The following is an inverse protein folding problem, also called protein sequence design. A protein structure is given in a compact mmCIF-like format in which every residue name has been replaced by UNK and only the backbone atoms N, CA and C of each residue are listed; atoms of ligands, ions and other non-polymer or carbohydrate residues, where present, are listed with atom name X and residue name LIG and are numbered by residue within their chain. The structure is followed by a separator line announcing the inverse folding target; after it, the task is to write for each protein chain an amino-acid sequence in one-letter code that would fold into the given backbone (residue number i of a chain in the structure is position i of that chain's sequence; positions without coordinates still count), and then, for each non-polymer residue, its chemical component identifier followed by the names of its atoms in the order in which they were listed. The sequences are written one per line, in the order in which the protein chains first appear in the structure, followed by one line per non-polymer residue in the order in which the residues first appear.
data_IF_198706356307
#
_entry.id   IF_198706356307
#
_cell.length_a   1.000
_cell.length_b   1.000
_cell.length_c   1.000
_cell.angle_alpha   90.00
_cell.angle_beta   90.00
_cell.angle_gamma   90.00
#
_symmetry.space_group_name_H-M   'P 1'
#
loop_
_entity.id
_entity.type
_entity.pdbx_description
1 polymer ?
#
# COMPACT_ATOMS: atom_id res chain seq x y z
N UNK A 1 9.19 -5.39 -4.66
CA UNK A 1 8.62 -5.39 -4.02
C UNK A 1 7.85 -4.20 -3.55
N UNK A 2 8.39 -3.06 -2.98
CA UNK A 2 7.59 -1.70 -2.92
C UNK A 2 6.75 -1.13 -4.42
N UNK A 3 7.45 -1.54 -5.58
CA UNK A 3 6.97 -1.51 -6.62
C UNK A 3 5.64 -1.42 -7.15
N UNK A 4 5.04 -2.79 -6.63
CA UNK A 4 3.59 -2.77 -7.35
C UNK A 4 2.93 -2.18 -6.67
N UNK A 5 3.29 -1.91 -4.91
CA UNK A 5 1.97 -1.24 -4.13
C UNK A 5 2.01 0.12 -4.80
N UNK A 6 3.17 0.87 -5.37
CA UNK A 6 3.21 2.31 -5.45
C UNK A 6 2.47 2.05 -6.88
N UNK A 7 2.92 1.30 -7.77
CA UNK A 7 1.70 1.23 -9.28
C UNK A 7 0.73 1.00 -8.97
N UNK A 8 0.23 0.43 -8.04
CA UNK A 8 -1.38 0.05 -7.48
C UNK A 8 -1.92 1.17 -7.23
N UNK A 9 -1.33 2.20 -6.38
CA UNK A 9 -1.71 3.00 -5.84
C UNK A 9 -1.75 4.08 -7.11
N UNK A 10 -0.72 4.29 -7.99
CA UNK A 10 -0.64 5.20 -9.05
C UNK A 10 -1.93 4.65 -10.11
N UNK A 11 -2.23 3.61 -10.28
CA UNK A 11 -3.47 3.02 -11.00
C UNK A 11 -4.66 3.56 -10.81
N UNK A 12 -4.66 3.16 -9.41
CA UNK A 12 -6.21 3.77 -8.46
C UNK A 12 -6.38 5.30 -8.91
N UNK A 13 -5.51 5.87 -8.26
CA UNK A 13 -5.08 7.09 -8.01
C UNK A 13 -5.69 7.92 -9.36
N UNK A 14 -5.67 7.48 -10.58
CA UNK A 14 -6.56 7.62 -11.72
C UNK A 14 -8.04 7.91 -11.83
N UNK A 15 -8.80 6.94 -11.05
CA UNK A 15 -9.98 7.62 -10.37
C UNK A 15 -10.45 8.29 -9.83
N UNK A 16 -9.56 8.88 -8.82
CA UNK A 16 -9.70 10.12 -8.40
C UNK A 16 -9.62 11.21 -8.73
N UNK A 17 -8.73 11.56 -9.63
CA UNK A 17 -9.01 12.18 -10.88
C UNK A 17 -9.54 11.94 -12.21
N UNK A 18 -10.89 11.20 -11.88
CA UNK A 18 -11.57 11.45 -13.31
C UNK A 18 -11.04 10.42 -14.25
N UNK A 19 -10.04 10.11 -14.19
CA UNK A 19 -9.04 9.61 -15.08
C UNK A 19 -10.00 8.01 -15.04
N UNK A 20 -10.65 7.55 -16.67
CA UNK A 20 -10.85 6.19 -16.89
C UNK A 20 -9.96 5.20 -16.54
N UNK A 21 -10.40 4.05 -16.37
CA UNK A 21 -9.22 2.98 -16.47
C UNK A 21 -8.71 2.45 -16.84
N UNK A 22 -9.01 2.72 -18.42
CA UNK A 22 -7.99 2.19 -19.46
C UNK A 22 -7.08 3.38 -19.47
N UNK A 23 -6.55 4.55 -19.33
CA UNK A 23 -5.89 5.72 -19.40
C UNK A 23 -5.16 5.33 -18.62
N UNK A 24 -3.60 5.87 -18.79
CA UNK A 24 -2.11 6.05 -18.05
C UNK A 24 -2.40 7.85 -17.36
N UNK A 25 -1.47 7.96 -16.66
CA UNK A 25 -1.09 9.31 -16.16
C UNK A 25 -0.60 9.99 -16.95
N UNK A 26 -0.40 9.96 -17.84
CA UNK A 26 0.07 11.14 -18.78
C UNK A 26 -0.58 12.41 -18.87
N UNK A 27 0.29 13.66 -18.23
CA UNK A 27 0.49 14.75 -18.21
C UNK A 27 -0.25 15.42 -17.05
N UNK A 28 0.20 14.14 -15.67
CA UNK A 28 -0.33 14.71 -14.37
C UNK A 28 1.10 15.02 -13.55
N UNK A 29 1.06 15.39 -12.33
CA UNK A 29 2.14 15.25 -11.49
C UNK A 29 1.48 14.61 -10.49
N UNK A 30 2.70 13.78 -10.21
CA UNK A 30 2.52 13.21 -8.76
C UNK A 30 3.98 13.41 -7.78
N UNK A 31 3.60 14.22 -6.45
CA UNK A 31 4.89 14.35 -5.51
C UNK A 31 4.59 13.88 -4.27
N UNK A 32 5.92 13.42 -3.94
CA UNK A 32 5.38 12.70 -2.25
C UNK A 32 7.39 12.92 -1.76
N UNK A 33 7.49 12.23 -0.66
CA UNK A 33 8.89 11.99 -0.22
C UNK A 33 9.13 10.67 0.30
N UNK A 34 10.35 10.41 0.32
CA UNK A 34 11.16 9.81 0.59
C UNK A 34 11.70 8.55 -0.05
N UNK A 35 13.00 8.40 -0.50
CA UNK A 35 13.98 7.31 -1.69
C UNK A 35 14.26 6.00 -0.72
N UNK A 36 13.91 5.77 0.49
CA UNK A 36 13.81 4.59 1.27
C UNK A 36 13.50 3.59 0.94
N UNK A 37 13.44 2.55 1.58
CA UNK A 37 13.31 0.86 1.34
C UNK A 37 12.08 0.79 0.82
N UNK A 38 10.95 1.50 1.28
CA UNK A 38 9.96 1.04 0.90
C UNK A 38 9.53 2.45 -0.26
N UNK A 39 9.72 3.66 -0.34
CA UNK A 39 9.48 4.79 -0.45
C UNK A 39 10.38 4.87 -1.81
N UNK A 40 11.37 4.27 -2.02
CA UNK A 40 12.21 4.49 -2.99
C UNK A 40 11.68 4.21 -4.72
N UNK A 41 10.83 3.24 -4.38
CA UNK A 41 9.84 2.74 -6.00
C UNK A 41 8.87 3.78 -6.00
N UNK A 42 8.63 4.97 -5.37
CA UNK A 42 7.96 5.82 -6.35
C UNK A 42 8.15 5.97 -7.50
N UNK A 43 9.43 7.11 -7.92
CA UNK A 43 9.45 7.41 -8.94
C UNK A 43 9.55 6.16 -10.23
N UNK A 44 9.97 5.11 -9.36
CA UNK A 44 9.72 3.93 -11.22
C UNK A 44 8.57 4.11 -11.25
N UNK A 45 7.48 3.35 -10.33
CA UNK A 45 5.90 3.47 -10.59
C UNK A 45 4.98 4.65 -11.23
N UNK A 46 5.94 5.68 -10.93
CA UNK A 46 5.30 6.60 -11.46
C UNK A 46 5.60 7.40 -13.25
N UNK A 47 6.70 6.35 -13.43
CA UNK A 47 7.01 6.45 -15.12
C UNK A 47 6.01 5.29 -15.29
N UNK A 48 6.36 4.30 -15.19
CA UNK A 48 5.37 3.01 -15.20
C UNK A 48 4.01 3.77 -15.50
N UNK A 49 3.66 4.37 -14.71
CA UNK A 49 1.87 4.48 -15.08
C UNK A 49 2.16 5.87 -15.53
N UNK A 50 3.43 6.05 -16.61
CA UNK A 50 3.30 7.03 -17.72
C UNK A 50 2.64 9.06 -16.99
N UNK A 51 3.42 9.02 -15.35
CA UNK A 51 2.94 10.24 -14.85
C UNK A 51 4.74 11.26 -15.21
N UNK A 52 4.60 12.29 -14.52
CA UNK A 52 5.24 13.21 -14.35
C UNK A 52 5.79 13.12 -12.52
N UNK A 53 6.81 12.82 -11.91
CA UNK A 53 7.43 12.67 -10.78
C UNK A 53 7.97 13.85 -10.04
N UNK A 54 7.82 13.86 -8.88
CA UNK A 54 9.41 15.05 -7.95
C UNK A 54 8.82 14.15 -6.57
N UNK A 55 10.21 13.75 -6.15
CA UNK A 55 10.04 12.74 -5.17
C UNK A 55 11.31 13.70 -3.97
N UNK A 56 10.85 14.66 -2.78
CA UNK A 56 11.94 14.88 -2.10
C UNK A 56 12.61 13.58 -1.16
N UNK A 57 13.63 13.95 -1.14
CA UNK A 57 14.51 13.44 0.05
C UNK A 57 15.84 14.01 0.96
N UNK A 58 15.62 14.08 1.84
CA UNK A 58 17.19 14.53 2.66
C UNK A 58 18.59 14.01 2.20
N UNK A 59 17.88 12.51 2.39
CA UNK A 59 19.75 11.65 2.31
C UNK A 59 19.88 11.73 1.10
N UNK A 60 21.28 12.38 0.70
CA UNK A 60 21.83 12.35 -0.53
C UNK A 60 22.45 10.71 -0.91
N UNK A 61 22.63 9.87 0.02
CA UNK A 61 23.41 8.67 -0.05
C UNK A 61 22.04 7.14 -0.75
N UNK A 62 20.45 7.98 -0.53
CA UNK A 62 19.43 7.74 -0.83
C UNK A 62 19.09 7.64 -2.29
N UNK A 63 19.48 9.16 -2.39
CA UNK A 63 18.89 9.69 -4.31
C UNK A 63 19.76 8.85 -5.06
N UNK A 64 21.78 8.72 -4.36
CA UNK A 64 22.58 8.33 -5.71
C UNK A 64 22.39 6.60 -5.76
N UNK A 65 21.28 5.94 -4.59
CA UNK A 65 21.65 4.67 -4.61
C UNK A 65 20.19 4.15 -5.42
N UNK A 66 18.95 5.24 -5.55
CA UNK A 66 17.88 4.98 -6.70
C UNK A 66 18.19 5.73 -8.02
N UNK A 67 19.42 6.88 -8.23
CA UNK A 67 19.85 6.92 -9.34
C UNK A 67 20.80 5.93 -10.08
N UNK A 68 21.35 4.99 -9.39
CA UNK A 68 22.13 4.15 -9.93
C UNK A 68 21.12 2.99 -10.37
N UNK A 69 19.89 2.46 -9.60
CA UNK A 69 19.12 1.74 -10.08
C UNK A 69 18.65 1.88 -11.27
N UNK A 70 18.72 2.86 -11.63
CA UNK A 70 17.74 3.82 -13.05
C UNK A 70 16.13 4.43 -12.59
N UNK A 71 15.80 4.56 -11.15
CA UNK A 71 14.61 4.53 -10.88
C UNK A 71 14.86 6.12 -10.76
N UNK A 72 15.52 6.91 -10.69
CA UNK A 72 15.73 8.19 -10.82
C UNK A 72 16.33 8.50 -11.62
N UNK A 73 15.61 9.26 -12.90
CA UNK A 73 16.15 10.13 -14.50
C UNK A 73 17.01 11.70 -14.15
N UNK A 74 16.25 12.06 -13.34
CA UNK A 74 17.08 13.57 -12.53
C UNK A 74 17.16 13.84 -11.58
N UNK A 75 18.20 14.32 -10.55
CA UNK A 75 18.46 14.88 -9.31
C UNK A 75 19.16 16.65 -9.49
N UNK A 76 17.85 17.50 -8.66
CA UNK A 76 18.29 18.79 -7.92
C UNK A 76 17.87 19.11 -6.72
N UNK A 77 18.71 19.85 -6.62
CA UNK A 77 18.46 20.86 -5.31
C UNK A 77 17.56 22.12 -5.77
N UNK A 78 17.48 22.54 -6.48
CA UNK A 78 16.76 23.63 -7.17
C UNK A 78 15.61 23.05 -7.27
N UNK A 79 14.17 23.63 -6.42
CA UNK A 79 12.70 23.66 -6.81
C UNK A 79 12.13 24.31 -8.13
N UNK A 80 12.66 25.40 -8.59
CA UNK A 80 12.44 25.40 -9.69
C UNK A 80 12.91 24.69 -11.08
N UNK A 81 13.83 24.45 -11.09
CA UNK A 81 14.39 23.54 -11.96
C UNK A 81 13.38 21.95 -11.95
N UNK A 82 13.12 21.61 -10.44
CA UNK A 82 12.84 20.72 -10.22
C UNK A 82 11.20 20.40 -10.92
N UNK A 83 10.65 21.65 -10.97
CA UNK A 83 8.88 21.86 -11.17
C UNK A 83 8.94 22.20 -12.87
N UNK A 84 10.30 23.16 -12.97
CA UNK A 84 10.24 23.41 -14.75
C UNK A 84 10.62 21.60 -15.48
N UNK A 85 11.05 20.86 -15.15
CA UNK A 85 11.72 19.60 -15.47
C UNK A 85 9.83 18.83 -15.87
N UNK A 86 9.50 18.73 -14.74
CA UNK A 86 8.00 18.17 -14.42
C UNK A 86 6.65 18.86 -15.64
N UNK A 87 6.95 19.96 -15.83
CA UNK A 87 5.95 20.88 -16.50
C UNK A 87 6.28 20.83 -17.82
N UNK A 88 7.51 20.53 -18.15
CA UNK A 88 7.71 20.21 -19.40
C UNK A 88 7.68 18.78 -19.87
N UNK A 89 7.56 17.92 -19.55
CA UNK A 89 7.30 16.40 -19.13
C UNK A 89 6.03 16.00 -19.66
N UNK A 90 5.21 17.42 -18.64
CA UNK A 90 3.90 17.37 -19.03
C UNK A 90 3.27 17.46 -19.59
N UNK A 91 3.35 18.69 -20.70
CA UNK A 91 3.40 19.54 -21.91
C UNK A 91 3.61 18.37 -22.87
N UNK A 92 4.51 17.27 -23.06
CA UNK A 92 5.11 16.47 -23.76
C UNK A 92 4.04 15.10 -23.86
N UNK A 93 3.92 14.81 -22.52
CA UNK A 93 2.77 14.31 -22.52
C UNK A 93 3.81 12.72 -21.87
N UNK A 94 5.52 12.91 -21.55
CA UNK A 94 6.08 12.04 -21.37
C UNK A 94 6.47 11.33 -19.96
N UNK A 95 6.60 10.67 -19.40
CA UNK A 95 6.71 10.08 -17.99
C UNK A 95 8.29 10.58 -17.65
N UNK A 96 8.35 11.20 -16.68
CA UNK A 96 9.71 11.65 -16.11
C UNK A 96 9.88 11.27 -14.42
N UNK A 97 11.12 10.77 -13.80
CA UNK A 97 11.48 10.78 -12.14
C UNK A 97 12.31 11.75 -11.70
N UNK A 98 12.20 12.26 -11.19
CA UNK A 98 13.03 13.92 -10.09
C UNK A 98 13.23 13.29 -8.64
N UNK A 99 14.43 13.54 -8.45
CA UNK A 99 14.30 13.77 -6.94
C UNK A 99 15.16 15.16 -7.15
N UNK A 100 13.90 15.48 -6.01
CA UNK A 100 14.66 16.68 -5.12
C UNK A 100 15.53 16.46 -4.12
N UNK A 101 16.46 17.03 -4.05
CA UNK A 101 17.59 16.69 -2.79
C UNK A 101 17.27 17.99 -1.72
N UNK A 102 16.64 17.80 -0.89
CA UNK A 102 15.53 18.84 0.24
C UNK A 102 14.62 18.64 0.82
N UNK A 103 14.12 19.15 1.47
CA UNK A 103 12.83 18.91 2.67
C UNK A 103 11.73 19.12 1.59
N UNK A 104 10.65 18.38 1.85
CA UNK A 104 9.65 17.81 1.38
C UNK A 104 8.48 19.56 1.54
N UNK A 105 8.66 19.99 3.00
CA UNK A 105 7.38 21.10 3.29
C UNK A 105 8.40 22.09 2.58
N UNK A 106 9.67 22.75 2.46
CA UNK A 106 10.50 23.58 1.43
C UNK A 106 9.53 23.36 0.03
N UNK A 107 9.49 22.65 -0.48
CA UNK A 107 9.42 22.16 -1.81
C UNK A 107 7.76 22.39 -1.94
N UNK A 108 6.66 22.25 -1.21
CA UNK A 108 5.44 22.09 -1.27
C UNK A 108 4.83 23.66 -1.20
N UNK A 109 5.76 24.50 -0.24
CA UNK A 109 5.55 25.72 0.70
C UNK A 109 6.50 26.87 -0.62
N UNK A 110 6.98 26.01 -1.56
CA UNK A 110 7.69 26.58 -2.87
C UNK A 110 6.34 26.68 -3.53
N UNK A 111 5.86 25.28 -4.09
CA UNK A 111 4.57 25.25 -5.03
C UNK A 111 3.54 25.90 -5.08
N UNK A 112 3.33 26.37 -3.23
CA UNK A 112 2.49 26.87 -2.50
C UNK A 112 2.39 28.34 -3.44
N UNK A 113 3.39 28.99 -3.10
CA UNK A 113 4.35 30.10 -2.95
C UNK A 113 4.22 30.74 -4.85
N UNK A 114 4.47 29.85 -5.65
CA UNK A 114 4.20 30.04 -6.82
C UNK A 114 3.15 29.61 -7.68
N UNK A 115 2.04 29.26 -6.61
CA UNK A 115 1.19 28.74 -7.61
C UNK A 115 0.66 27.58 -8.67
N UNK A 116 1.69 27.30 -7.98
CA UNK A 116 1.80 25.43 -9.31
C UNK A 116 1.06 24.44 -8.88
N UNK A 117 0.34 23.77 -9.99
CA UNK A 117 -0.49 22.80 -9.39
C UNK A 117 0.38 21.38 -9.45
N UNK A 118 -0.65 20.78 -8.49
CA UNK A 118 0.16 19.45 -8.19
C UNK A 118 -1.23 18.38 -7.98
N UNK A 119 -1.39 18.12 -8.83
CA UNK A 119 -2.58 16.75 -9.05
C UNK A 119 -2.61 15.54 -8.06
N UNK A 120 -1.52 14.77 -7.74
CA UNK A 120 -1.55 13.86 -6.62
C UNK A 120 -0.27 14.29 -5.72
N UNK A 121 -0.91 14.51 -4.33
CA UNK A 121 0.03 14.15 -3.20
C UNK A 121 0.28 13.40 -2.30
N UNK A 122 1.24 12.53 -1.68
CA UNK A 122 1.59 11.81 -0.84
C UNK A 122 2.46 11.51 -0.19
N UNK A 123 2.96 11.57 1.16
CA UNK A 123 3.82 11.51 1.87
C UNK A 123 4.31 9.85 2.80
N UNK A 124 5.86 10.17 2.41
CA UNK A 124 6.13 8.05 2.50
C UNK A 124 7.51 8.32 3.45
N UNK A 125 7.91 9.65 4.32
CA UNK A 125 8.41 9.71 5.32
C UNK A 125 7.70 9.08 6.23
N UNK A 126 9.16 8.29 7.02
CA UNK A 126 8.97 7.33 8.21
C UNK A 126 8.32 7.55 9.69
N UNK A 127 6.90 9.01 9.22
CA UNK A 127 6.18 8.76 10.91
C UNK A 127 5.91 7.96 11.62
N UNK A 128 6.31 6.64 11.67
CA UNK A 128 5.72 5.79 12.74
C UNK A 128 6.67 5.34 13.68
N UNK A 129 8.27 6.65 13.20
CA UNK A 129 9.42 6.32 14.07
C UNK A 129 9.51 8.28 14.48
N UNK A 130 8.81 9.03 14.17
CA UNK A 130 8.40 10.53 14.05
C UNK A 130 10.08 10.96 14.52
N UNK A 131 9.54 10.81 15.97
CA UNK A 131 10.71 11.27 16.79
C UNK A 131 11.94 10.93 17.39
N UNK A 132 12.65 9.52 16.40
CA UNK A 132 13.74 8.91 16.28
C UNK A 132 14.47 8.93 15.09
N UNK A 133 13.74 9.71 14.53
CA UNK A 133 14.95 10.19 13.07
C UNK A 133 13.96 9.30 12.10
N UNK A 134 12.80 9.05 12.12
CA UNK A 134 12.55 8.83 11.20
C UNK A 134 11.74 10.38 9.78
N UNK A 135 11.55 11.07 10.78
CA UNK A 135 10.80 12.76 9.98
C UNK A 135 12.05 13.62 10.33
N UNK A 136 12.52 14.28 9.07
CA UNK A 136 13.80 15.66 9.34
C UNK A 136 12.83 16.75 9.08
N UNK A 137 13.18 17.86 9.98
CA UNK A 137 12.88 18.75 9.72
C UNK A 137 13.12 19.98 9.25
N UNK A 138 12.17 20.61 8.69
CA UNK A 138 12.59 21.85 7.71
C UNK A 138 13.56 22.79 8.25
N UNK A 139 14.70 23.17 7.42
CA UNK A 139 15.88 24.00 7.94
C UNK A 139 16.63 23.60 8.35
N UNK A 140 16.79 21.87 8.51
CA UNK A 140 18.46 21.26 9.06
C UNK A 140 18.82 20.29 7.75
N UNK A 141 20.05 19.96 7.84
CA UNK A 141 20.23 18.72 6.65
C UNK A 141 20.39 18.03 6.80
N UNK A 142 20.68 16.64 7.19
CA UNK A 142 20.34 15.19 6.73
C UNK A 142 21.41 15.31 8.35
N UNK A 143 22.67 15.33 8.05
CA UNK A 143 23.74 15.43 9.12
C UNK A 143 23.46 16.40 10.09
N UNK A 144 23.20 17.36 10.49
CA UNK A 144 22.59 18.53 10.78
C UNK A 144 21.31 17.75 12.38
N UNK A 145 20.26 17.17 11.58
CA UNK A 145 19.08 16.22 12.22
C UNK A 145 20.00 15.32 12.96
N UNK A 146 21.23 14.35 12.61
CA UNK A 146 21.43 13.18 13.45
C UNK A 146 22.21 13.61 14.51
N UNK A 147 23.05 14.99 14.03
CA UNK A 147 23.33 15.36 15.42
C UNK A 147 22.51 16.07 16.51
N UNK A 148 21.09 16.70 15.83
CA UNK A 148 20.54 17.11 16.95
C UNK A 148 19.50 15.90 17.43
N UNK A 149 19.41 15.09 17.02
CA UNK A 149 18.67 13.61 17.39
C UNK A 149 19.58 12.69 18.20
N UNK A 150 21.22 12.80 18.35
CA UNK A 150 22.11 12.23 19.18
C UNK A 150 22.10 13.17 20.20
N UNK A 151 22.14 14.68 20.25
CA UNK A 151 23.16 14.90 21.12
C UNK A 151 21.95 16.20 21.82
N UNK A 152 20.90 16.97 20.85
CA UNK A 152 19.86 17.34 21.41
C UNK A 152 18.48 17.23 21.40
N UNK A 153 17.52 16.19 21.48
CA UNK A 153 16.77 15.35 21.63
C UNK A 153 15.58 16.39 21.72
N UNK A 154 15.66 17.16 22.47
CA UNK A 154 14.45 17.93 22.83
C UNK A 154 14.25 18.58 21.72
N UNK A 155 15.63 19.61 21.34
CA UNK A 155 15.29 20.87 20.43
C UNK A 155 14.62 19.94 19.00
N UNK A 156 15.37 18.69 18.49
CA UNK A 156 14.84 17.62 17.76
C UNK A 156 13.87 18.02 17.14
N UNK A 157 12.60 17.25 18.53
CA UNK A 157 11.45 16.66 18.84
C UNK A 157 10.54 18.13 18.83
N UNK A 158 11.20 19.30 19.43
CA UNK A 158 10.20 20.57 18.71
C UNK A 158 10.31 21.10 17.38
N UNK A 159 11.33 20.72 16.59
CA UNK A 159 11.94 20.98 15.41
C UNK A 159 10.59 20.38 14.49
N UNK A 160 10.36 19.41 15.03
CA UNK A 160 9.93 17.99 14.32
C UNK A 160 8.00 18.59 13.88
N UNK A 161 8.03 18.91 15.49
CA UNK A 161 6.57 19.06 15.33
C UNK A 161 5.88 20.77 14.80
N UNK A 162 7.29 21.25 14.80
CA UNK A 162 7.24 22.71 14.19
C UNK A 162 6.85 22.87 12.68
N UNK A 163 7.55 21.60 12.11
CA UNK A 163 7.67 21.00 10.91
C UNK A 163 6.26 20.59 10.61
N UNK A 164 6.13 19.37 11.04
CA UNK A 164 5.14 19.18 11.06
C UNK A 164 3.37 20.02 11.25
N UNK A 165 3.45 21.02 11.85
CA UNK A 165 2.66 21.99 11.07
C UNK A 165 2.49 22.62 10.71
N UNK A 166 3.76 23.16 9.71
CA UNK A 166 3.79 23.58 8.27
C UNK A 166 3.36 22.81 7.74
N UNK A 167 3.81 21.55 7.92
CA UNK A 167 3.26 20.78 6.41
C UNK A 167 1.81 20.08 6.18
N UNK A 168 0.89 20.44 7.50
CA UNK A 168 -0.40 20.15 7.00
C UNK A 168 -0.55 21.39 6.72
N UNK A 169 -0.62 22.94 7.36
CA UNK A 169 -0.97 24.24 6.65
C UNK A 169 -0.68 24.16 5.36
N UNK A 170 0.54 23.68 4.71
CA UNK A 170 0.63 23.47 3.03
C UNK A 170 0.21 22.80 2.52
N UNK A 171 0.11 21.43 2.86
CA UNK A 171 -1.11 20.49 2.58
C UNK A 171 -2.24 20.77 2.29
N UNK A 172 -3.03 21.01 2.90
CA UNK A 172 -4.22 21.82 3.49
C UNK A 172 -4.26 22.82 1.85
N UNK A 173 -3.85 24.07 1.78
CA UNK A 173 -4.11 25.23 1.28
C UNK A 173 -3.82 24.61 -0.39
N UNK A 174 -3.25 23.16 -0.56
CA UNK A 174 -3.04 22.42 -1.80
C UNK A 174 -4.16 21.75 -2.13
N UNK A 175 -4.79 21.45 -0.85
CA UNK A 175 -5.79 20.40 -1.19
C UNK A 175 -7.19 21.53 -1.00
N UNK A 176 -7.11 22.59 -1.02
CA UNK A 176 -8.17 23.79 -1.04
C UNK A 176 -8.08 24.19 -2.82
N UNK A 177 -7.13 23.87 -3.26
CA UNK A 177 -7.12 24.41 -5.03
C UNK A 177 -6.99 23.11 -5.93
N UNK A 178 -7.30 21.77 -4.96
CA UNK A 178 -7.79 20.96 -5.72
C UNK A 178 -6.94 19.43 -5.87
N UNK A 179 -5.65 19.80 -5.23
CA UNK A 179 -4.49 18.59 -5.36
C UNK A 179 -5.52 17.87 -4.50
N UNK A 180 -5.66 16.63 -4.64
CA UNK A 180 -5.40 15.21 -4.23
C UNK A 180 -4.64 14.29 -3.57
N UNK A 181 -4.85 15.01 -2.30
CA UNK A 181 -3.75 14.46 -0.62
C UNK A 181 -4.12 13.21 -0.65
N UNK A 182 -3.14 12.05 0.37
CA UNK A 182 -3.67 10.89 0.68
C UNK A 182 -2.04 10.41 1.79
N UNK A 183 -2.84 10.13 3.02
CA UNK A 183 -1.24 9.87 3.30
C UNK A 183 -0.52 7.91 2.68
N UNK A 184 0.09 7.59 2.95
CA UNK A 184 0.61 6.28 2.45
C UNK A 184 0.01 5.64 3.62
N UNK A 185 -0.17 5.80 4.76
CA UNK A 185 -0.50 5.12 5.80
C UNK A 185 0.98 4.91 6.67
N UNK A 186 1.54 5.71 7.00
CA UNK A 186 2.95 6.11 7.57
C UNK A 186 2.74 6.56 9.09
N UNK A 187 1.77 6.76 9.47
CA UNK A 187 1.25 7.73 10.53
C UNK A 187 1.30 8.88 10.52
N UNK A 188 1.92 9.40 9.22
CA UNK A 188 1.78 11.04 8.71
C UNK A 188 0.80 11.73 9.57
N UNK A 189 -0.68 11.52 9.69
CA UNK A 189 -1.82 11.89 10.37
C UNK A 189 -1.85 12.22 11.59
N UNK A 190 -1.49 10.57 11.81
CA UNK A 190 -1.06 10.81 13.60
C UNK A 190 -0.36 11.51 14.30
N UNK A 191 0.62 11.34 13.60
CA UNK A 191 2.06 12.40 14.12
C UNK A 191 1.71 14.30 13.94
N UNK A 192 0.71 14.44 12.83
CA UNK A 192 0.28 15.83 12.70
C UNK A 192 -0.53 15.99 14.29
N UNK A 193 -1.31 15.14 14.10
CA UNK A 193 -2.26 15.27 15.35
C UNK A 193 -1.70 15.43 16.87
N UNK A 194 -0.86 14.23 16.61
CA UNK A 194 0.20 14.44 18.16
C UNK A 194 1.31 15.58 18.34
N UNK A 195 1.82 16.43 17.38
CA UNK A 195 1.91 17.34 17.18
C UNK A 195 1.43 18.71 17.96
N UNK A 196 0.26 18.42 17.95
CA UNK A 196 -0.98 19.35 18.74
C UNK A 196 -1.93 20.13 17.85
N UNK A 197 -2.32 19.50 16.13
CA UNK A 197 -2.88 19.73 15.40
C UNK A 197 -4.22 19.07 15.18
N UNK A 198 -4.81 19.37 15.88
CA UNK A 198 -6.62 18.39 16.45
C UNK A 198 -7.44 18.25 15.25
N UNK A 199 -7.27 20.17 14.29
CA UNK A 199 -7.96 20.00 13.28
C UNK A 199 -7.99 18.78 11.91
N UNK A 200 -6.84 18.02 12.43
CA UNK A 200 -6.38 17.18 11.04
C UNK A 200 -7.55 15.54 11.66
N UNK A 201 -8.18 15.64 12.84
CA UNK A 201 -9.17 14.81 13.11
C UNK A 201 -10.35 15.20 12.65
N UNK A 202 -11.16 14.21 12.04
CA UNK A 202 -12.55 14.74 11.58
C UNK A 202 -13.26 14.85 12.42
N UNK A 203 -13.25 14.55 14.14
CA UNK A 203 -14.58 15.07 14.62
C UNK A 203 -13.54 16.64 15.30
N UNK A 204 -12.29 17.08 14.98
CA UNK A 204 -11.49 18.19 15.47
C UNK A 204 -11.33 17.91 17.26
N UNK A 205 -11.25 17.11 17.75
CA UNK A 205 -11.04 16.39 18.79
C UNK A 205 -10.33 15.18 19.27
N UNK A 206 -10.60 14.13 18.70
CA UNK A 206 -9.85 13.01 18.32
C UNK A 206 -9.75 12.02 17.41
N UNK A 207 -9.03 11.18 17.71
CA UNK A 207 -8.88 10.37 16.10
C UNK A 207 -9.16 9.35 15.82
N UNK A 208 -10.64 8.98 16.73
CA UNK A 208 -11.25 7.35 16.72
C UNK A 208 -12.09 7.65 15.64
N UNK A 209 -12.57 8.94 14.77
CA UNK A 209 -13.48 8.72 13.68
C UNK A 209 -12.24 8.53 12.98
N UNK A 210 -11.09 8.69 12.42
CA UNK A 210 -9.89 9.15 11.23
C UNK A 210 -9.81 10.38 11.19
N UNK A 211 -9.07 10.47 10.35
CA UNK A 211 -9.01 11.86 9.82
C UNK A 211 -9.02 12.57 8.79
N UNK A 212 -9.35 13.71 8.62
CA UNK A 212 -9.99 14.85 7.67
C UNK A 212 -9.67 13.77 5.75
N UNK A 213 -7.75 13.72 6.08
CA UNK A 213 -7.79 12.79 4.41
C UNK A 213 -7.84 11.74 4.80
N UNK A 214 -7.64 10.53 3.75
CA UNK A 214 -7.71 9.27 3.58
C UNK A 214 -6.55 8.59 3.82
N UNK A 215 -6.35 7.77 4.31
CA UNK A 215 -5.04 6.90 3.90
C UNK A 215 -5.32 6.09 2.49
N UNK A 216 -4.16 5.50 1.76
CA UNK A 216 -4.13 4.75 0.68
C UNK A 216 -5.34 3.37 0.45
N UNK A 217 -5.17 3.17 2.22
CA UNK A 217 -5.75 1.73 2.45
C UNK A 217 -7.35 2.32 2.25
N UNK A 218 -7.64 3.51 3.23
CA UNK A 218 -9.54 3.43 3.46
C UNK A 218 -10.23 3.92 2.08
N UNK A 219 -9.30 5.04 1.13
CA UNK A 219 -9.94 5.63 -0.65
C UNK A 219 -9.25 5.02 -1.18
N UNK A 220 -8.54 3.95 -1.51
CA UNK A 220 -8.13 3.08 -2.56
C UNK A 220 -7.88 1.70 -2.60
N UNK A 221 -7.12 1.07 -1.85
CA UNK A 221 -6.51 -0.41 -1.47
C UNK A 221 -7.64 -0.76 -0.83
N UNK A 222 -8.55 -0.35 0.00
CA UNK A 222 -9.51 -1.22 0.91
C UNK A 222 -10.74 -1.53 -0.43
N UNK A 223 -11.39 -0.36 -0.97
CA UNK A 223 -12.51 -0.65 -1.63
C UNK A 223 -12.26 -1.29 -3.00
N UNK A 224 -11.28 -0.94 -3.62
CA UNK A 224 -10.82 -1.80 -5.16
C UNK A 224 -10.19 -2.48 -5.07
N UNK A 225 -9.22 -3.10 -3.80
CA UNK A 225 -8.38 -4.74 -3.86
C UNK A 225 -8.76 -5.06 -2.60
N UNK A 226 -8.72 -4.67 -1.15
CA UNK A 226 -8.85 -5.84 -0.10
C UNK A 226 -10.36 -6.45 -0.11
N UNK A 227 -11.57 -5.28 -0.40
CA UNK A 227 -12.70 -5.88 -0.12
C UNK A 227 -13.14 -7.34 -1.63
N UNK A 228 -12.17 -7.54 -2.30
CA UNK A 228 -12.43 -7.71 -3.88
C UNK A 228 -11.29 -9.49 -2.99
N UNK A 229 -10.50 -9.26 -2.01
CA UNK A 229 -9.40 -10.06 -1.70
C UNK A 229 -7.90 -10.04 -2.65
N UNK A 230 -8.15 -8.98 -3.08
CA UNK A 230 -6.65 -9.09 -4.13
C UNK A 230 -5.61 -8.45 -2.92
N UNK A 231 -4.56 -9.04 -3.01
CA UNK A 231 -3.87 -9.03 -2.29
C UNK A 231 -2.04 -9.36 -2.73
N UNK A 232 -1.22 -8.70 -1.76
CA UNK A 232 0.39 -9.13 -2.08
C UNK A 232 0.36 -10.74 -2.11
N UNK A 233 0.82 -11.08 -3.08
CA UNK A 233 1.06 -12.78 -3.68
C UNK A 233 2.46 -12.77 -4.27
N UNK A 234 3.63 -13.96 -3.49
CA UNK A 234 4.83 -13.31 -3.76
C UNK A 234 5.20 -14.67 -4.40
N UNK A 235 6.08 -15.03 -5.57
CA UNK A 235 7.26 -16.29 -5.42
C UNK A 235 8.79 -16.25 -5.19
N UNK A 236 8.96 -16.72 -4.98
CA UNK A 236 10.52 -16.74 -5.25
C UNK A 236 11.38 -18.10 -5.57
N UNK A 237 11.57 -18.34 -7.08
CA UNK A 237 12.99 -19.32 -7.45
C UNK A 237 13.68 -19.73 -6.81
N UNK A 238 13.62 -20.68 -5.91
CA UNK A 238 14.73 -20.92 -4.65
C UNK A 238 15.87 -21.56 -5.48
N UNK A 239 15.89 -21.63 -7.11
CA UNK A 239 17.03 -22.33 -7.63
C UNK A 239 18.35 -21.04 -8.69
N UNK A 240 17.91 -19.92 -7.89
CA UNK A 240 18.18 -18.50 -8.51
C UNK A 240 18.57 -18.56 -10.21
N UNK A 241 17.87 -19.24 -11.18
CA UNK A 241 17.90 -19.15 -12.16
C UNK A 241 17.02 -18.23 -12.78
N UNK A 242 17.91 -17.58 -13.54
CA UNK A 242 16.45 -16.44 -14.27
C UNK A 242 15.79 -17.12 -15.28
N UNK A 243 15.66 -18.09 -16.09
CA UNK A 243 15.08 -19.46 -16.71
C UNK A 243 13.47 -19.50 -16.15
N UNK A 244 14.18 -20.15 -14.77
CA UNK A 244 12.93 -20.56 -14.00
C UNK A 244 11.79 -19.68 -13.60
N UNK A 245 12.24 -18.08 -13.08
CA UNK A 245 11.78 -17.06 -13.05
C UNK A 245 10.72 -16.75 -14.63
N UNK A 246 11.20 -17.01 -15.23
CA UNK A 246 10.47 -16.68 -16.98
C UNK A 246 9.61 -17.80 -16.92
N UNK A 247 9.84 -18.89 -16.69
CA UNK A 247 8.68 -20.30 -16.52
C UNK A 247 7.68 -19.57 -16.09
N UNK A 248 8.12 -19.28 -14.72
CA UNK A 248 7.29 -19.25 -13.26
C UNK A 248 6.13 -17.91 -13.72
N UNK A 249 6.90 -16.64 -14.83
CA UNK A 249 6.07 -15.55 -15.22
C UNK A 249 4.99 -16.01 -16.22
N UNK A 250 5.73 -17.07 -17.00
CA UNK A 250 4.51 -17.58 -18.27
C UNK A 250 3.26 -18.06 -17.40
N UNK A 251 3.70 -18.96 -16.45
CA UNK A 251 2.55 -19.73 -15.73
C UNK A 251 1.64 -19.33 -15.35
N UNK A 252 2.45 -18.19 -14.55
CA UNK A 252 1.08 -16.88 -13.70
C UNK A 252 0.42 -16.47 -14.61
N UNK A 253 0.78 -15.94 -15.92
CA UNK A 253 0.07 -15.33 -17.20
C UNK A 253 -0.79 -16.66 -17.64
N UNK A 254 -0.58 -17.50 -17.52
CA UNK A 254 -1.86 -18.44 -18.55
C UNK A 254 -2.70 -19.00 -17.18
N UNK A 255 -2.06 -18.15 -16.05
CA UNK A 255 -3.36 -18.45 -14.88
C UNK A 255 -4.03 -17.34 -14.70
N UNK A 256 -3.76 -16.26 -15.46
CA UNK A 256 -5.02 -14.99 -14.97
C UNK A 256 -5.64 -15.01 -16.26
N UNK A 257 -6.88 -14.47 -16.39
CA UNK A 257 -8.05 -14.00 -17.01
C UNK A 257 -8.07 -12.65 -16.92
N UNK A 258 -7.10 -11.99 -17.80
CA UNK A 258 -7.08 -10.68 -17.50
C UNK A 258 -8.13 -9.87 -17.97
N UNK A 259 -9.53 -10.51 -18.84
CA UNK A 259 -10.73 -9.24 -19.11
C UNK A 259 -11.93 -9.98 -17.49
N UNK A 260 -11.51 -10.28 -16.82
CA UNK A 260 -12.08 -10.20 -15.59
C UNK A 260 -12.56 -9.72 -14.87
N UNK A 261 -11.56 -9.01 -14.48
CA UNK A 261 -11.17 -7.25 -13.48
C UNK A 261 -10.16 -6.89 -13.98
N UNK A 262 -10.11 -5.43 -13.68
CA UNK A 262 -8.77 -4.32 -14.05
C UNK A 262 -7.47 -4.82 -13.36
N UNK A 263 -8.12 -5.45 -12.52
CA UNK A 263 -6.71 -5.69 -11.24
C UNK A 263 -6.11 -7.01 -11.97
N UNK A 264 -6.75 -7.62 -12.87
CA UNK A 264 -6.09 -9.27 -13.21
C UNK A 264 -5.27 -8.51 -14.71
N UNK A 265 -5.89 -7.32 -15.08
CA UNK A 265 -5.33 -6.89 -16.11
C UNK A 265 -3.90 -6.39 -16.30
N UNK A 266 -4.11 -5.69 -15.03
CA UNK A 266 -2.74 -5.10 -14.21
C UNK A 266 -2.25 -5.89 -13.90
N UNK A 267 -2.05 -6.73 -13.28
CA UNK A 267 -1.71 -8.03 -12.92
C UNK A 267 -0.66 -8.62 -14.42
N UNK A 268 -1.53 -9.15 -15.58
CA UNK A 268 -1.12 -9.50 -17.07
C UNK A 268 -0.11 -8.58 -17.30
N UNK A 269 -0.03 -7.62 -17.52
CA UNK A 269 0.79 -6.47 -18.38
C UNK A 269 1.92 -6.12 -16.95
N UNK A 270 2.02 -6.29 -16.06
CA UNK A 270 3.10 -6.00 -15.06
C UNK A 270 4.21 -7.30 -15.26
N UNK A 271 3.31 -8.48 -15.49
CA UNK A 271 4.87 -9.62 -15.58
C UNK A 271 4.75 -9.25 -17.21
N UNK A 272 4.09 -9.36 -18.12
CA UNK A 272 4.04 -8.95 -19.49
C UNK A 272 5.84 -8.30 -19.83
N UNK A 273 5.26 -6.94 -18.83
CA UNK A 273 6.29 -5.81 -18.84
C UNK A 273 7.46 -5.86 -18.01
N UNK A 274 7.51 -7.07 -17.24
CA UNK A 274 8.62 -6.96 -16.36
C UNK A 274 9.96 -6.61 -16.47
N UNK A 275 10.57 -8.03 -17.97
CA UNK A 275 12.26 -7.56 -17.74
C UNK A 275 11.98 -6.06 -18.86
N UNK A 276 11.41 -5.41 -19.34
CA UNK A 276 11.64 -4.13 -19.71
C UNK A 276 11.79 -3.08 -18.33
N UNK A 277 10.74 -3.51 -17.73
CA UNK A 277 11.06 -2.27 -16.39
C UNK A 277 12.25 -3.25 -15.24
N UNK A 278 12.68 -4.12 -15.80
CA UNK A 278 13.84 -4.08 -14.80
C UNK A 278 13.39 -4.29 -13.69
N UNK A 279 12.55 -5.22 -13.52
CA UNK A 279 11.56 -5.71 -11.74
C UNK A 279 12.62 -6.37 -11.06
N UNK A 280 13.18 -7.03 -11.85
CA UNK A 280 14.01 -8.24 -10.66
C UNK A 280 15.33 -7.53 -10.06
N UNK A 281 15.51 -7.33 -8.67
CA UNK A 281 16.44 -6.61 -8.03
C UNK A 281 17.07 -7.96 -6.55
N UNK A 282 18.24 -8.40 -7.12
CA UNK A 282 18.76 -9.15 -6.26
C UNK A 282 18.40 -10.37 -6.65
N UNK A 283 17.46 -11.14 -5.36
CA UNK A 283 16.80 -12.18 -6.15
C UNK A 283 15.99 -12.46 -7.12
N UNK A 284 15.53 -13.80 -7.82
CA UNK A 284 14.31 -13.99 -8.61
C UNK A 284 13.63 -14.26 -8.39
N UNK A 285 12.91 -13.10 -8.15
CA UNK A 285 11.48 -13.39 -7.37
C UNK A 285 10.49 -12.49 -8.05
N UNK A 286 8.93 -12.48 -7.97
CA UNK A 286 8.03 -11.61 -8.19
C UNK A 286 6.99 -11.70 -7.54
N UNK A 287 6.22 -10.43 -7.63
CA UNK A 287 5.11 -10.16 -6.65
C UNK A 287 3.83 -9.48 -7.50
N UNK A 288 2.61 -10.48 -7.39
CA UNK A 288 1.38 -9.94 -7.73
C UNK A 288 0.41 -9.27 -6.10
N UNK A 289 -0.52 -8.46 -7.01
CA UNK A 289 -1.79 -8.29 -6.63
C UNK A 289 -2.98 -9.61 -6.85
N UNK A 290 -3.46 -10.36 -5.88
CA UNK A 290 -3.96 -11.43 -6.40
C UNK A 290 -5.08 -11.86 -5.61
N UNK A 291 -6.46 -12.14 -5.94
CA UNK A 291 -7.53 -12.98 -5.26
C UNK A 291 -6.98 -14.46 -4.86
N UNK A 292 -8.12 -15.21 -3.92
CA UNK A 292 -7.90 -16.57 -3.46
C UNK A 292 -7.77 -17.43 -4.36
N UNK A 293 -8.49 -17.28 -5.60
CA UNK A 293 -8.88 -18.15 -6.78
C UNK A 293 -7.25 -17.94 -7.42
N UNK A 294 -6.76 -16.98 -8.02
CA UNK A 294 -5.81 -16.49 -8.57
C UNK A 294 -4.65 -16.99 -7.92
N UNK A 295 -4.66 -17.12 -6.79
CA UNK A 295 -3.29 -17.50 -5.59
C UNK A 295 -3.27 -19.29 -6.19
N UNK A 296 -4.51 -19.67 -5.60
CA UNK A 296 -4.73 -20.92 -5.90
C UNK A 296 -4.14 -21.75 -7.12
N UNK A 297 -4.61 -21.23 -8.17
CA UNK A 297 -4.37 -21.48 -9.67
C UNK A 297 -3.05 -21.47 -9.52
N UNK A 298 -2.45 -20.50 -9.42
CA UNK A 298 -0.74 -20.14 -9.60
C UNK A 298 0.04 -21.12 -8.69
N UNK A 299 -0.28 -21.71 -7.76
CA UNK A 299 0.01 -22.16 -6.74
C UNK A 299 0.50 -23.39 -6.85
N UNK A 300 -1.58 -23.89 -7.27
CA UNK A 300 -1.19 -25.57 -7.66
C UNK A 300 -0.21 -25.68 -9.06
N UNK A 301 -0.22 -24.68 -10.24
CA UNK A 301 0.45 -24.94 -11.38
C UNK A 301 1.87 -25.12 -11.27
N UNK A 302 2.22 -24.11 -10.27
CA UNK A 302 4.18 -23.72 -9.88
C UNK A 302 4.20 -25.24 -9.27
N UNK A 303 3.22 -25.66 -8.37
CA UNK A 303 3.82 -27.07 -7.87
C UNK A 303 3.53 -28.08 -8.39
N UNK A 304 2.80 -28.03 -9.85
CA UNK A 304 2.96 -29.22 -10.37
C UNK A 304 4.59 -29.20 -11.59
N UNK A 305 4.69 -27.57 -12.15
CA UNK A 305 6.13 -27.13 -12.54
C UNK A 305 7.44 -27.76 -11.69
N UNK A 306 7.34 -27.66 -10.29
CA UNK A 306 8.26 -28.36 -9.44
C UNK A 306 7.97 -30.24 -9.02
N UNK A 307 7.08 -30.53 -9.67
CA UNK A 307 6.93 -32.14 -9.40
C UNK A 307 7.45 -32.78 -10.65
N UNK A 308 7.20 -32.05 -12.22
CA UNK A 308 7.61 -32.18 -13.37
C UNK A 308 9.20 -32.09 -13.30
N UNK A 309 9.25 -31.76 -12.65
CA UNK A 309 11.25 -30.94 -12.87
C UNK A 309 11.61 -29.70 -13.99
N UNK A 310 10.06 -28.81 -13.87
CA UNK A 310 10.10 -27.84 -15.24
C UNK A 310 10.89 -26.67 -14.46
N UNK A 311 10.52 -26.81 -13.27
CA UNK A 311 11.71 -25.72 -12.57
C UNK A 311 11.81 -25.96 -11.46
N UNK A 312 13.12 -25.41 -10.31
CA UNK A 312 13.62 -25.89 -9.19
C UNK A 312 12.50 -25.65 -8.00
N UNK A 313 12.44 -25.75 -6.51
CA UNK A 313 11.59 -25.59 -5.56
C UNK A 313 11.21 -24.26 -5.40
N UNK A 314 10.10 -23.85 -5.49
CA UNK A 314 9.87 -22.39 -5.17
C UNK A 314 9.39 -22.00 -3.74
N UNK A 315 10.12 -20.77 -3.49
CA UNK A 315 8.79 -20.74 -2.11
C UNK A 315 8.12 -19.45 -2.33
N UNK A 316 6.66 -19.94 -1.47
CA UNK A 316 5.32 -19.19 -1.66
C UNK A 316 5.32 -17.87 -0.93
N UNK A 317 4.59 -16.79 -0.48
CA UNK A 317 4.90 -15.92 0.43
C UNK A 317 3.57 -14.64 -0.30
N UNK A 318 3.46 -14.07 1.08
CA UNK A 318 3.32 -12.72 0.70
C UNK A 318 3.68 -11.47 1.50
N UNK A 319 3.27 -10.01 1.29
CA UNK A 319 3.92 -9.39 2.27
C UNK A 319 2.77 -9.20 3.44
N UNK A 320 3.13 -8.94 4.39
CA UNK A 320 2.76 -9.34 5.48
C UNK A 320 1.87 -8.44 6.26
N UNK A 321 1.79 -7.14 5.15
CA UNK A 321 0.87 -6.03 5.25
C UNK A 321 -0.11 -7.01 4.05
N UNK A 322 -0.86 -7.54 4.31
CA UNK A 322 -2.16 -7.61 3.62
C UNK A 322 -3.64 -7.59 3.99
N UNK A 323 -4.30 -7.99 3.18
CA UNK A 323 -5.71 -7.73 3.13
C UNK A 323 -6.45 -8.52 4.64
N UNK A 324 -5.34 -9.80 5.05
CA UNK A 324 -5.92 -10.77 6.24
C UNK A 324 -4.77 -10.44 7.37
N UNK A 325 -3.43 -9.86 6.90
CA UNK A 325 -2.25 -9.77 7.72
C UNK A 325 -1.77 -9.01 8.77
N UNK A 326 -2.83 -7.97 8.64
CA UNK A 326 -2.49 -6.89 8.97
C UNK A 326 -3.23 -6.14 10.11
N UNK A 327 -2.96 -5.58 11.60
CA UNK A 327 -3.87 -4.61 12.27
C UNK A 327 -2.63 -3.60 12.61
N UNK A 328 -3.24 -2.66 11.74
CA UNK A 328 -2.03 -1.41 12.03
C UNK A 328 -3.65 -0.18 11.49
N UNK A 329 -3.68 0.63 13.07
CA UNK A 329 -4.35 2.19 12.96
C UNK A 329 -3.84 2.43 12.21
N UNK A 330 -5.41 3.62 11.46
CA UNK A 330 -5.31 4.56 10.36
C UNK A 330 -4.54 3.97 9.41
N UNK A 331 -4.62 2.58 8.57
CA UNK A 331 -3.95 2.10 7.17
C UNK A 331 -4.87 1.01 6.91
N UNK A 332 -4.17 -0.83 7.51
CA UNK A 332 -4.86 -1.35 7.00
C UNK A 332 -6.58 -1.75 7.83
N UNK A 333 -6.71 -1.22 9.01
CA UNK A 333 -8.11 -1.71 9.57
C UNK A 333 -8.83 -0.08 9.31
N UNK A 334 -8.57 0.48 8.25
CA UNK A 334 -9.05 1.80 8.50
C UNK A 334 -10.57 2.01 7.94
N UNK A 335 -10.74 0.92 7.56
CA UNK A 335 -12.27 0.71 6.93
C UNK A 335 -12.58 -0.43 8.01
N UNK A 336 -12.42 -0.77 8.74
CA UNK A 336 -12.94 -1.50 9.86
C UNK A 336 -13.65 -0.69 11.16
N UNK A 337 -14.67 -0.75 10.86
CA UNK A 337 -15.54 0.34 12.08
C UNK A 337 -16.01 -0.01 12.45
N UNK A 338 -16.27 -1.52 13.20
CA UNK A 338 -16.90 -1.78 14.05
C UNK A 338 -16.49 -1.75 15.28
N UNK A 339 -15.37 -1.23 15.59
CA UNK A 339 -14.46 -1.19 16.96
C UNK A 339 -13.71 -2.18 16.72
N UNK A 340 -13.73 -3.03 16.37
CA UNK A 340 -12.72 -4.46 15.85
C UNK A 340 -11.54 -4.60 15.79
N UNK A 341 -11.37 -3.19 14.64
CA UNK A 341 -9.78 -2.81 14.36
C UNK A 341 -8.55 -2.58 15.46
N UNK A 342 -9.39 -2.10 17.28
CA UNK A 342 -8.19 -2.05 18.03
C UNK A 342 -8.09 -3.43 18.76
N UNK A 343 -8.11 -4.49 17.93
CA UNK A 343 -7.71 -5.70 18.63
C UNK A 343 -6.45 -6.54 17.43
N UNK A 344 -5.95 -6.72 17.70
CA UNK A 344 -4.88 -7.79 16.80
C UNK A 344 -5.61 -9.25 15.99
N UNK A 345 -7.16 -9.05 15.46
CA UNK A 345 -7.80 -10.51 15.37
C UNK A 345 -7.19 -10.55 14.10
N UNK A 346 -6.97 -10.29 13.10
CA UNK A 346 -6.77 -10.35 11.69
C UNK A 346 -5.27 -11.34 11.61
N UNK A 347 -4.73 -10.49 12.34
CA UNK A 347 -3.28 -11.03 12.33
C UNK A 347 -2.84 -12.36 13.01
N UNK A 348 -3.79 -12.20 14.03
CA UNK A 348 -3.88 -13.43 14.55
C UNK A 348 -4.83 -14.42 14.52
N UNK A 349 -5.41 -14.40 14.23
CA UNK A 349 -6.12 -15.30 13.08
C UNK A 349 -5.58 -15.77 11.65
N UNK A 350 -5.01 -14.86 10.90
CA UNK A 350 -4.33 -15.46 9.82
C UNK A 350 -3.13 -16.46 10.19
N UNK A 351 -2.08 -16.23 11.18
CA UNK A 351 -0.84 -16.66 11.80
C UNK A 351 -1.62 -17.93 12.53
N UNK A 352 -2.61 -18.16 13.41
CA UNK A 352 -3.36 -19.38 13.54
C UNK A 352 -4.08 -20.61 12.80
N UNK A 353 -4.41 -19.88 11.80
CA UNK A 353 -5.18 -20.47 10.31
C UNK A 353 -4.35 -20.73 9.70
N UNK A 354 -2.96 -20.51 9.38
CA UNK A 354 -2.01 -20.73 8.15
C UNK A 354 -1.16 -21.87 9.12
N UNK A 355 -0.74 -22.20 10.28
CA UNK A 355 -0.30 -23.05 11.07
C UNK A 355 -0.88 -24.31 11.16
N UNK A 356 -2.38 -23.72 11.53
CA UNK A 356 -3.07 -25.31 11.42
C UNK A 356 -3.41 -25.90 9.90
N UNK A 357 -3.20 -25.37 8.78
CA UNK A 357 -3.08 -25.86 7.56
C UNK A 357 -1.61 -26.38 7.28
N UNK A 358 -0.72 -26.09 7.70
CA UNK A 358 0.39 -26.79 7.75
C UNK A 358 1.35 -25.78 6.64
N UNK A 359 1.52 -24.75 6.66
CA UNK A 359 2.04 -23.80 6.17
C UNK A 359 4.03 -24.28 6.35
N UNK A 360 5.13 -24.18 5.48
CA UNK A 360 6.17 -24.33 5.74
C UNK A 360 6.60 -23.59 6.99
N UNK A 361 6.46 -22.03 7.14
CA UNK A 361 6.83 -20.75 7.61
C UNK A 361 5.31 -20.22 8.11
N UNK A 362 5.26 -19.67 9.59
CA UNK A 362 4.30 -18.95 9.76
C UNK A 362 5.12 -17.71 10.62
N UNK A 363 4.46 -16.33 10.82
CA UNK A 363 5.25 -15.26 11.18
C UNK A 363 3.81 -14.38 11.76
N UNK A 364 3.90 -14.16 13.16
CA UNK A 364 3.65 -13.04 13.51
C UNK A 364 4.67 -12.22 14.93
N UNK A 365 4.44 -11.07 14.09
CA UNK A 365 5.17 -9.76 14.34
C UNK A 365 4.87 -8.55 14.59
N UNK A 366 5.48 -7.41 15.30
CA UNK A 366 5.16 -6.04 15.53
C UNK A 366 5.93 -5.30 14.18
N UNK A 367 5.18 -5.47 13.45
CA UNK A 367 5.45 -4.78 12.01
C UNK A 367 7.16 -5.10 10.91
N UNK A 368 6.91 -4.33 10.45
CA UNK A 368 8.60 -4.97 9.00
C UNK A 368 7.97 -2.97 8.40
N UNK A 369 9.26 -2.45 8.17
CA UNK A 369 8.97 -1.41 7.43
C UNK A 369 7.60 -0.38 8.16
N UNK A 370 6.94 -0.26 7.29
CA UNK A 370 5.98 0.63 7.73
C UNK A 370 4.96 0.39 8.98
N UNK A 371 4.85 0.71 9.96
CA UNK A 371 4.52 0.63 11.28
C UNK A 371 4.59 -0.40 12.06
N UNK A 372 6.75 -0.27 12.20
CA UNK A 372 7.41 -0.79 12.77
C UNK A 372 6.76 -0.29 14.93
N UNK A 373 6.91 -1.74 15.49
CA UNK A 373 6.07 -1.16 17.02
C UNK A 373 4.58 -0.63 16.90
N UNK A 374 4.02 -0.32 16.05
CA UNK A 374 2.36 0.28 16.21
C UNK A 374 1.56 -0.46 15.41
N UNK A 375 2.19 -1.80 14.64
CA UNK A 375 1.14 -2.58 13.20
C UNK A 375 1.78 -3.88 14.24
N UNK A 376 0.76 -5.29 14.27
CA UNK A 376 0.84 -6.40 14.38
C UNK A 376 0.40 -6.99 12.72
N UNK A 377 1.24 -7.73 12.23
CA UNK A 377 1.23 -8.67 11.18
C UNK A 377 1.32 -10.65 11.39
N UNK A 378 0.70 -10.55 10.62
CA UNK A 378 0.74 -12.06 10.73
C UNK A 378 1.01 -12.68 8.93
N UNK A 379 1.72 -13.65 8.69
CA UNK A 379 2.18 -14.01 7.19
C UNK A 379 2.59 -15.52 7.21
N UNK A 380 3.07 -15.67 5.80
CA UNK A 380 3.51 -17.23 6.20
C UNK A 380 4.31 -16.98 4.78
N UNK A 381 5.05 -18.49 4.69
CA UNK A 381 5.88 -18.99 3.59
C UNK A 381 5.15 -20.40 3.07
N UNK A 382 5.50 -20.99 2.01
CA UNK A 382 5.06 -22.47 1.69
C UNK A 382 6.18 -22.72 0.43
N UNK A 383 7.14 -23.95 0.90
CA UNK A 383 8.34 -24.27 -0.20
C UNK A 383 6.68 -24.88 -0.88
N UNK A 384 7.10 -25.28 -2.12
CA UNK A 384 6.84 -25.76 -3.17
C UNK A 384 7.62 -26.82 -3.79
N UNK A 385 7.60 -28.36 -2.88
CA UNK A 385 8.30 -29.03 -3.30
C UNK A 385 7.90 -30.29 -4.25
N UNK A 386 6.53 -30.08 -4.77
CA UNK A 386 6.10 -30.87 -5.90
C UNK A 386 5.57 -31.98 -5.23
N UNK A 387 4.49 -32.27 -4.19
CA UNK A 387 4.43 -32.99 -3.05
C UNK A 387 3.12 -32.99 -3.61
N UNK A 388 2.61 -33.91 -3.59
CA UNK A 388 0.51 -33.71 -3.50
C UNK A 388 -0.02 -33.26 -1.86
N UNK A 389 1.02 -34.01 -0.91
CA UNK A 389 0.60 -32.66 0.07
C UNK A 389 0.69 -31.69 0.28
N UNK A 390 1.57 -30.72 -0.41
CA UNK A 390 1.44 -29.68 -0.71
C UNK A 390 0.04 -28.75 -1.55
N UNK A 391 -0.26 -29.62 -2.37
CA UNK A 391 -1.42 -29.36 -3.12
C UNK A 391 -2.78 -29.22 -2.58
N UNK A 392 -2.76 -30.46 -1.73
CA UNK A 392 -4.06 -30.24 -0.47
C UNK A 392 -3.73 -29.56 0.76
N UNK A 393 -2.48 -28.62 1.20
CA UNK A 393 -2.32 -27.48 2.04
C UNK A 393 -2.70 -26.40 0.91
N UNK A 394 -2.05 -26.15 0.16
CA UNK A 394 -2.66 -24.66 -1.16
C UNK A 394 -4.03 -25.30 -1.18
N UNK A 395 -4.99 -25.95 -1.44
CA UNK A 395 -6.88 -25.85 -1.90
C UNK A 395 -7.09 -25.57 -0.32
N UNK A 396 -6.56 -25.18 1.18
CA UNK A 396 -7.19 -25.07 2.41
C UNK A 396 -6.47 -23.35 2.73
N UNK A 397 -5.08 -23.29 2.58
CA UNK A 397 -4.73 -22.21 2.90
C UNK A 397 -4.51 -20.94 2.24
N UNK A 398 -4.77 -21.18 0.75
CA UNK A 398 -4.45 -20.19 -0.09
C UNK A 398 -5.97 -19.50 -0.27
N UNK A 399 -7.13 -20.62 0.12
CA UNK A 399 -8.25 -19.81 0.28
C UNK A 399 -8.83 -19.03 2.40
N UNK A 400 -8.24 -20.23 2.96
CA UNK A 400 -8.22 -19.41 4.45
C UNK A 400 -7.67 -17.87 4.21
N UNK A 401 -6.25 -17.72 4.00
CA UNK A 401 -5.48 -16.52 4.07
C UNK A 401 -6.31 -15.87 3.20
N UNK A 402 -6.72 -15.15 2.29
CA UNK A 402 -7.62 -14.27 1.58
C UNK A 402 -8.78 -13.89 2.19
N UNK A 403 -9.69 -15.16 1.99
CA UNK A 403 -11.16 -15.28 2.06
C UNK A 403 -11.98 -14.42 3.84
N UNK A 404 -10.28 -15.21 5.03
CA UNK A 404 -10.48 -14.63 6.26
C UNK A 404 -10.43 -12.89 5.96
N UNK A 405 -9.78 -12.46 5.84
CA UNK A 405 -9.88 -10.74 5.56
C UNK A 405 -10.99 -10.14 5.20
N UNK A 406 -11.41 -10.81 3.98
CA UNK A 406 -12.40 -10.21 3.36
C UNK A 406 -13.77 -10.79 4.15
N UNK A 407 -13.74 -11.96 4.63
CA UNK A 407 -14.68 -11.89 6.11
C UNK A 407 -14.76 -11.16 6.97
N UNK A 408 -13.57 -10.59 7.71
CA UNK A 408 -13.47 -9.31 8.38
C UNK A 408 -14.01 -7.95 8.45
N UNK A 409 -13.88 -8.01 6.58
CA UNK A 409 -14.73 -6.64 6.15
C UNK A 409 -15.28 -6.76 5.91
N UNK A 410 -16.58 -7.63 5.39
CA UNK A 410 -17.83 -8.13 5.45
C UNK A 410 -18.65 -8.01 6.81
N UNK A 411 -18.28 -8.29 7.69
CA UNK A 411 -18.67 -8.27 8.68
C UNK A 411 -18.65 -6.60 9.62
N UNK A 412 -17.66 -6.06 9.05
CA UNK A 412 -17.48 -4.46 9.38
C UNK A 412 -18.29 -3.88 8.33
N UNK A 413 -19.29 -4.50 7.60
CA UNK A 413 -20.27 -3.71 6.58
C UNK A 413 -19.48 -3.32 5.32
N UNK A 414 -18.53 -3.57 4.82
CA UNK A 414 -18.21 -3.20 3.63
C UNK A 414 -18.61 -3.85 2.51
N UNK A 415 -19.44 -2.92 1.68
CA UNK A 415 -20.25 -3.53 0.86
C UNK A 415 -19.67 -4.44 -0.30
N UNK A 416 -18.23 -3.81 -0.79
CA UNK A 416 -17.96 -4.93 -1.77
C UNK A 416 -17.51 -6.26 -1.37
N UNK A 417 -17.49 -6.13 -0.21
CA UNK A 417 -16.72 -7.07 0.54
C UNK A 417 -17.51 -7.97 1.21
N UNK A 418 -19.16 -7.48 1.38
CA UNK A 418 -20.10 -8.57 1.63
C UNK A 418 -20.59 -8.95 0.32
N UNK A 419 -20.33 -8.95 -1.04
CA UNK A 419 -20.64 -8.90 -2.46
C UNK A 419 -19.68 -10.11 -2.75
N UNK A 420 -18.28 -9.94 -2.40
CA UNK A 420 -17.28 -10.99 -2.18
C UNK A 420 -17.65 -12.23 -1.75
N UNK A 421 -17.97 -11.79 -0.64
CA UNK A 421 -18.75 -13.35 0.26
C UNK A 421 -19.67 -13.43 -0.32
N UNK A 422 -20.99 -13.00 -0.92
CA UNK A 422 -22.08 -13.62 -1.16
C UNK A 422 -21.95 -14.45 -2.41
N UNK A 423 -21.07 -14.17 -2.83
CA UNK A 423 -20.73 -14.65 -4.69
C UNK A 423 -19.70 -15.82 -4.23
N UNK A 424 -18.61 -15.66 -3.27
CA UNK A 424 -17.85 -16.76 -2.80
C UNK A 424 -18.92 -17.91 -2.15
N UNK A 425 -19.74 -17.13 -1.59
CA UNK A 425 -20.73 -18.50 -0.92
C UNK A 425 -21.72 -19.75 -1.93
N UNK A 426 -22.11 -18.75 -3.43
CA UNK A 426 -22.83 -19.00 -4.44
C UNK A 426 -21.44 -19.97 -4.91
N UNK A 427 -20.57 -19.62 -5.10
CA UNK A 427 -19.42 -20.50 -6.23
C UNK A 427 -18.79 -21.53 -5.35
N UNK A 428 -18.58 -21.71 -4.00
CA UNK A 428 -18.05 -22.85 -3.18
C UNK A 428 -18.63 -22.98 -1.47
N UNK A 429 -19.85 -22.74 -1.47
CA UNK A 429 -20.84 -23.01 -0.44
C UNK A 429 -20.92 -24.23 0.46
N UNK A 430 -20.35 -25.24 -0.24
CA UNK A 430 -20.56 -26.67 -0.04
C UNK A 430 -19.10 -27.42 0.58
N UNK A 431 -17.97 -26.52 0.17
CA UNK A 431 -17.18 -26.51 0.53
C UNK A 431 -16.99 -25.57 2.12
N UNK A 432 -16.91 -24.35 1.93
CA UNK A 432 -16.62 -23.31 2.91
C UNK A 432 -18.29 -22.45 2.65
N UNK A 433 -18.49 -21.68 3.71
CA UNK A 433 -19.34 -20.64 3.99
C UNK A 433 -19.07 -19.67 5.35
N UNK A 434 -19.15 -18.25 4.50
CA UNK A 434 -18.15 -17.33 5.08
C UNK A 434 -20.22 -16.46 5.15
N UNK A 435 -20.26 -16.75 6.97
CA UNK A 435 -21.22 -15.64 7.07
C UNK A 435 -21.58 -14.28 7.43
N UNK A 436 -22.66 -13.72 6.74
CA UNK A 436 -23.01 -12.71 6.48
C UNK A 436 -23.50 -11.92 7.51
N UNK A 437 -23.81 -10.32 7.66
CA UNK A 437 -23.94 -9.60 8.81
C UNK A 437 -25.48 -9.20 7.99
N UNK A 438 -26.04 -9.75 9.27
CA UNK A 438 -27.43 -8.82 8.83
C UNK A 438 -27.46 -7.28 8.58
N UNK A 439 -27.55 -6.54 7.79
CA UNK A 439 -28.03 -5.19 7.55
C UNK A 439 -29.62 -4.80 7.73
N UNK A 440 -29.99 -4.56 9.38
CA UNK A 440 -31.15 -4.27 8.99
C UNK A 440 -31.81 -3.00 8.21
N UNK A 441 -33.28 -2.38 7.65
CA UNK A 441 -33.82 -2.59 6.75
C UNK A 441 -33.44 -0.38 7.73
N UNK A 442 -33.24 0.41 6.76
CA UNK A 442 -33.67 1.78 7.31
C UNK A 442 -34.59 2.12 8.07
N UNK A 443 -36.02 1.69 7.71
CA UNK A 443 -37.54 2.06 8.00
C UNK A 443 -37.29 1.70 9.74
N UNK A 444 -37.01 0.27 10.06
CA UNK A 444 -36.68 -0.30 11.30
C UNK A 444 -35.91 -0.19 12.22
N UNK A 445 -34.65 0.98 11.82
CA UNK A 445 -33.48 1.41 12.70
C UNK A 445 -34.14 2.85 13.07
N UNK A 446 -35.05 3.95 11.96
CA UNK A 446 -35.29 4.81 12.18
C UNK A 446 -36.91 4.84 13.42
N UNK A 447 -37.53 3.63 13.52
CA UNK A 447 -38.50 3.20 14.36
C UNK A 447 -38.20 2.57 15.49
N UNK A 448 -36.61 2.32 15.62
CA UNK A 448 -36.44 2.10 16.81
C UNK A 448 -35.68 3.48 17.52
N UNK A 449 -35.25 4.02 17.01
CA UNK A 449 -34.21 5.28 17.35
C UNK A 449 -35.15 6.01 17.38
N UNK A 450 -36.18 6.53 16.96
CA UNK A 450 -37.82 7.57 17.04
C UNK A 450 -38.38 7.03 18.77
N UNK A 451 -38.61 5.64 18.86
CA UNK A 451 -39.21 5.01 19.93
C UNK A 451 -38.16 5.05 21.39
N UNK A 452 -37.09 5.14 21.12
CA UNK A 452 -36.22 5.53 22.13
C UNK A 452 -36.10 6.80 22.60
N UNK A 453 -35.88 7.12 21.44
CA UNK A 453 -36.22 8.99 22.04
C UNK A 453 -37.39 9.56 22.77
N UNK A 454 -38.47 9.11 22.16
CA UNK A 454 -39.56 9.30 22.71
C UNK A 454 -39.90 8.66 24.54
N UNK A 455 -39.29 7.89 24.86
CA UNK A 455 -39.19 7.04 25.84
C UNK A 455 -38.11 8.30 27.23
N UNK A 456 -37.30 8.68 26.69
CA UNK A 456 -36.74 9.70 27.44
C UNK A 456 -36.87 11.35 27.59
N UNK A 457 -38.44 11.33 27.81
CA UNK A 457 -39.38 12.37 27.90
C UNK A 457 -40.53 12.02 28.82
#
# INVERSE_FOLDING_TARGET
EPYRRQRQMCIRDSKKLGIPQDKDLRGYLFVSSGLGGMSGAQPKAAVIAVAASIIAEVDASRIETRRCQGWVQHVTDDMGKAFSLADEAIRKKEPISIAFHGNIVDLLEYADKQGLSIDLLSDQTSCHAVYEGGYCPAGVTFEERTELLAHHREDFCALVDKTLKRHFEVIKRLVARGTYFFDYGNSFMKAIYDAGVHEISRNGVDEKDGFIWPSYVEDIMGPELFDYGYGPFRWVCLSGKPEDLIRTDHAAMACIDPTRRGQDMDNYNWIRDAEKNRLVVGTQARILYQDAEGRLKIALEFNRMVRDGEVGPIMLGRDHHDVSGTDSPFRETSNIRDGSNVMADMAVQCFAGNAARGMSLVALHNGGGVGIGKAINGGFGMVLDGSERVDEILRSAMIWDVMGGVARRSWARNPNAMRTSATFNENRGEQYHITLPYIPERAFIHEIVQTSLNKKV
#
